data_IF_057522334670
#
_entry.id   IF_057522334670
#
_cell.length_a   1.000
_cell.length_b   1.000
_cell.length_c   1.000
_cell.angle_alpha   90.00
_cell.angle_beta   90.00
_cell.angle_gamma   90.00
#
_symmetry.space_group_name_H-M   'P 1'
#
loop_
_entity.id
_entity.type
_entity.pdbx_description
1 polymer ?
#
# COMPACT_ATOMS: atom_id res chain seq x y z
N UNK A 1 -1.59 59.71 -44.38
CA UNK A 1 -3.13 58.77 -44.93
C UNK A 1 -2.16 58.04 -45.78
N UNK A 2 -1.90 56.95 -45.18
CA UNK A 2 -1.53 55.57 -46.47
C UNK A 2 -2.65 55.49 -47.19
N UNK A 3 -3.08 55.48 -48.59
CA UNK A 3 -3.70 54.62 -49.14
C UNK A 3 -3.30 53.62 -49.22
N UNK A 4 -4.64 52.51 -48.96
CA UNK A 4 -4.07 51.00 -48.76
C UNK A 4 -3.61 50.25 -50.23
N UNK A 5 -2.91 49.87 -50.35
CA UNK A 5 -2.68 49.26 -51.48
C UNK A 5 -2.97 48.02 -51.46
N UNK A 6 -4.48 47.75 -52.41
CA UNK A 6 -5.30 46.65 -52.14
C UNK A 6 -4.54 45.61 -52.98
N UNK A 7 -4.14 44.28 -51.91
CA UNK A 7 -3.10 43.51 -52.26
C UNK A 7 -4.41 42.53 -53.21
N UNK A 8 -4.68 41.99 -54.69
CA UNK A 8 -5.59 41.46 -55.47
C UNK A 8 -5.30 39.90 -54.91
N UNK A 9 -5.47 39.84 -54.31
CA UNK A 9 -5.03 38.05 -53.96
C UNK A 9 -6.23 36.93 -55.53
N UNK A 10 -5.73 36.24 -55.71
CA UNK A 10 -6.65 35.35 -56.39
C UNK A 10 -7.69 34.32 -55.38
N UNK A 11 -8.81 34.27 -55.42
CA UNK A 11 -9.73 33.61 -54.91
C UNK A 11 -9.16 32.25 -54.62
N UNK A 12 -8.59 31.83 -55.45
CA UNK A 12 -8.12 30.11 -55.28
C UNK A 12 -6.76 29.84 -54.55
N UNK A 13 -6.15 31.14 -53.99
CA UNK A 13 -4.92 31.15 -52.84
C UNK A 13 -6.06 30.56 -51.60
N UNK A 14 -7.18 32.07 -51.36
CA UNK A 14 -7.75 32.02 -50.26
C UNK A 14 -8.69 30.27 -50.12
N UNK A 15 -8.79 29.59 -50.74
CA UNK A 15 -9.41 28.57 -51.00
C UNK A 15 -8.78 27.38 -50.44
N UNK A 16 -7.49 27.34 -50.59
CA UNK A 16 -6.45 26.44 -50.61
C UNK A 16 -6.05 26.42 -49.16
N UNK A 17 -5.80 27.45 -48.47
CA UNK A 17 -5.96 27.81 -47.29
C UNK A 17 -6.76 27.23 -46.32
N UNK A 18 -8.23 27.90 -46.60
CA UNK A 18 -9.13 27.21 -45.99
C UNK A 18 -9.13 25.88 -46.68
N UNK A 19 -8.92 25.56 -46.96
CA UNK A 19 -8.94 23.95 -47.59
C UNK A 19 -8.12 22.89 -47.13
N UNK A 20 -6.69 23.72 -46.53
CA UNK A 20 -5.68 23.34 -45.59
C UNK A 20 -5.92 23.08 -44.34
N UNK A 21 -6.44 24.37 -44.03
CA UNK A 21 -7.25 24.50 -42.54
C UNK A 21 -8.32 23.57 -41.94
N UNK A 22 -9.03 22.73 -42.86
CA UNK A 22 -9.96 22.27 -43.51
C UNK A 22 -9.63 20.49 -42.60
N UNK A 23 -8.23 20.42 -43.13
CA UNK A 23 -7.72 19.20 -43.26
C UNK A 23 -7.08 19.31 -41.71
N UNK A 24 -6.36 20.05 -41.64
CA UNK A 24 -5.72 20.20 -40.06
C UNK A 24 -6.55 20.10 -39.40
N UNK A 25 -8.00 20.72 -39.34
CA UNK A 25 -8.83 20.89 -38.21
C UNK A 25 -9.26 19.14 -37.81
N UNK A 26 -8.85 18.20 -38.74
CA UNK A 26 -9.65 16.58 -38.41
C UNK A 26 -8.09 16.02 -38.29
N UNK A 27 -7.12 16.38 -37.79
CA UNK A 27 -5.84 15.62 -37.88
C UNK A 27 -5.21 15.50 -39.00
N UNK A 28 -5.28 15.39 -40.37
CA UNK A 28 -5.03 15.11 -41.81
C UNK A 28 -3.57 16.42 -42.15
N UNK A 29 -2.59 16.37 -41.02
CA UNK A 29 -1.86 16.99 -41.23
C UNK A 29 -0.88 16.97 -42.61
N UNK A 30 -0.55 15.75 -43.14
CA UNK A 30 -0.19 15.82 -44.12
C UNK A 30 -0.40 16.31 -45.92
N UNK A 31 -1.79 15.85 -45.53
CA UNK A 31 -3.03 16.83 -46.87
C UNK A 31 -2.93 18.29 -46.85
N UNK A 32 -2.83 18.12 -45.30
CA UNK A 32 -2.85 20.32 -45.52
C UNK A 32 -1.86 20.88 -45.64
N UNK A 33 -0.57 20.12 -45.38
CA UNK A 33 0.73 20.62 -45.48
C UNK A 33 1.10 20.82 -46.91
N UNK A 34 0.49 19.64 -47.78
CA UNK A 34 1.18 19.68 -49.37
C UNK A 34 0.27 20.93 -49.94
N UNK A 35 -0.97 21.12 -49.39
CA UNK A 35 -1.81 22.03 -50.17
C UNK A 35 -1.00 23.51 -49.87
N UNK A 36 -0.25 23.56 -48.50
CA UNK A 36 0.45 25.05 -48.28
C UNK A 36 1.76 24.97 -49.14
N UNK A 37 2.48 24.22 -49.43
CA UNK A 37 3.58 23.77 -50.08
C UNK A 37 3.51 23.65 -51.54
N UNK A 38 2.21 23.98 -51.93
CA UNK A 38 2.02 24.03 -53.55
C UNK A 38 2.13 25.74 -53.84
N UNK A 39 2.86 26.98 -52.85
CA UNK A 39 2.31 28.04 -53.49
C UNK A 39 3.77 28.68 -53.91
N UNK A 40 4.21 29.36 -55.27
CA UNK A 40 5.19 29.80 -55.49
C UNK A 40 5.66 30.96 -55.92
N UNK A 41 4.22 32.20 -55.47
CA UNK A 41 4.27 32.96 -55.84
C UNK A 41 5.33 34.23 -54.48
N UNK A 42 5.99 35.16 -54.81
CA UNK A 42 6.74 36.03 -53.95
C UNK A 42 6.10 37.12 -54.00
N UNK A 43 4.33 37.10 -52.84
CA UNK A 43 4.14 38.34 -52.46
C UNK A 43 3.86 38.60 -50.93
N UNK A 44 3.09 39.89 -50.76
CA UNK A 44 2.79 40.18 -49.29
C UNK A 44 1.64 38.61 -48.29
N UNK A 45 0.97 38.00 -49.26
CA UNK A 45 0.24 36.85 -49.04
C UNK A 45 1.16 35.45 -48.92
N UNK A 46 2.36 35.54 -49.35
CA UNK A 46 3.24 34.20 -49.18
C UNK A 46 3.76 34.20 -47.77
N UNK A 47 3.78 35.58 -47.18
CA UNK A 47 4.56 35.33 -45.65
C UNK A 47 3.16 34.88 -44.86
N UNK A 48 1.81 35.07 -45.42
CA UNK A 48 0.88 34.56 -44.35
C UNK A 48 0.91 32.90 -44.93
N UNK A 49 0.88 32.55 -46.30
CA UNK A 49 0.85 31.11 -46.18
C UNK A 49 1.79 30.54 -45.72
N UNK A 50 3.07 31.24 -45.68
CA UNK A 50 4.37 30.59 -44.93
C UNK A 50 3.84 30.50 -43.38
N UNK A 51 3.56 31.91 -42.72
CA UNK A 51 3.04 31.24 -41.00
C UNK A 51 2.32 30.06 -40.93
N UNK A 52 1.15 30.26 -41.90
CA UNK A 52 0.57 29.05 -41.83
C UNK A 52 1.09 27.59 -41.65
N UNK A 53 1.90 27.44 -42.42
CA UNK A 53 2.54 26.22 -42.83
C UNK A 53 3.62 26.26 -41.58
N UNK A 54 4.43 26.61 -41.05
CA UNK A 54 4.71 26.58 -39.83
C UNK A 54 3.96 26.31 -38.56
N UNK A 55 2.80 26.97 -38.84
CA UNK A 55 1.85 26.61 -37.72
C UNK A 55 0.98 25.31 -37.80
N UNK A 56 0.76 24.88 -39.20
CA UNK A 56 0.51 23.51 -38.95
C UNK A 56 1.26 22.25 -38.64
N UNK A 57 2.47 22.67 -39.02
CA UNK A 57 3.61 21.85 -38.93
C UNK A 57 3.60 21.54 -37.25
N UNK A 58 4.25 22.66 -36.61
CA UNK A 58 4.36 22.94 -35.04
C UNK A 58 2.75 22.11 -34.54
N UNK A 59 1.49 22.39 -34.90
CA UNK A 59 0.99 21.80 -34.27
C UNK A 59 0.60 20.01 -34.82
N UNK A 60 0.70 19.80 -35.91
CA UNK A 60 0.81 18.26 -36.21
C UNK A 60 2.10 17.59 -35.33
N UNK A 61 3.26 18.12 -34.74
CA UNK A 61 4.43 18.02 -34.29
C UNK A 61 3.69 17.91 -32.38
N UNK A 62 3.69 18.86 -31.89
CA UNK A 62 2.47 19.10 -30.63
C UNK A 62 1.72 18.15 -30.46
N UNK A 63 0.37 17.43 -31.70
CA UNK A 63 -0.28 16.89 -31.08
C UNK A 63 0.20 15.53 -31.55
N UNK A 64 1.37 15.34 -32.33
CA UNK A 64 1.65 13.41 -31.84
C UNK A 64 2.35 13.87 -31.06
N UNK A 65 3.21 14.28 -30.77
CA UNK A 65 3.94 14.25 -29.32
C UNK A 65 3.35 14.02 -28.41
N UNK A 66 1.73 14.89 -28.22
CA UNK A 66 1.31 14.82 -27.40
C UNK A 66 0.60 13.17 -27.08
N UNK A 67 0.51 12.51 -28.21
CA UNK A 67 -0.54 11.46 -28.31
C UNK A 67 -0.19 9.69 -28.01
N UNK A 68 1.56 10.26 -27.90
CA UNK A 68 2.81 9.53 -27.59
C UNK A 68 3.16 9.52 -26.05
N UNK A 69 3.12 10.60 -25.38
CA UNK A 69 3.25 11.12 -24.07
C UNK A 69 2.15 10.54 -23.71
N UNK A 70 0.47 10.38 -23.82
CA UNK A 70 -0.64 9.92 -23.16
C UNK A 70 -0.46 8.07 -23.73
N UNK A 71 0.30 7.51 -24.49
CA UNK A 71 0.05 6.08 -24.78
C UNK A 71 1.03 5.76 -23.49
N UNK A 72 2.62 6.57 -23.48
CA UNK A 72 3.18 6.33 -22.40
C UNK A 72 2.87 6.29 -20.98
N UNK A 73 1.83 6.93 -21.07
CA UNK A 73 1.55 7.12 -20.29
C UNK A 73 0.79 6.18 -19.04
N UNK A 74 -0.41 5.66 -20.21
CA UNK A 74 -1.18 4.77 -20.11
C UNK A 74 -0.62 3.37 -20.03
N UNK A 75 0.77 3.16 -20.37
CA UNK A 75 1.13 2.06 -20.15
C UNK A 75 1.74 1.92 -18.96
N UNK A 76 2.52 2.91 -18.57
CA UNK A 76 3.36 3.26 -17.27
C UNK A 76 2.17 3.07 -16.02
N UNK A 77 0.93 3.86 -16.47
CA UNK A 77 0.06 3.36 -15.37
C UNK A 77 -0.84 2.52 -15.08
N UNK A 78 -0.96 1.13 -16.28
CA UNK A 78 -1.03 0.19 -16.01
C UNK A 78 0.32 -1.09 -15.38
N UNK A 79 1.43 -0.60 -15.63
CA UNK A 79 2.19 -1.13 -15.07
C UNK A 79 2.58 -1.20 -13.31
N UNK A 80 2.02 0.50 -13.17
CA UNK A 80 2.23 0.80 -11.74
C UNK A 80 0.95 -0.01 -10.92
N UNK A 81 -0.40 -0.40 -11.43
CA UNK A 81 -1.54 -0.91 -10.65
C UNK A 81 -1.00 -2.29 -10.53
N UNK A 82 -0.41 -2.92 -11.41
CA UNK A 82 -0.28 -4.47 -11.12
C UNK A 82 0.85 -4.54 -10.28
N UNK A 83 2.31 -3.41 -10.12
CA UNK A 83 2.84 -3.94 -9.19
C UNK A 83 2.25 -3.23 -7.71
N UNK A 84 1.50 -2.25 -7.68
CA UNK A 84 0.49 -2.21 -6.31
C UNK A 84 -0.01 -3.11 -6.13
N UNK A 85 -0.92 -4.12 -6.85
CA UNK A 85 -1.71 -4.86 -6.41
C UNK A 85 -0.92 -6.19 -5.97
N UNK A 86 0.24 -6.74 -6.62
CA UNK A 86 1.53 -7.51 -6.36
C UNK A 86 1.77 -7.52 -5.21
N UNK A 87 2.30 -6.23 -4.84
CA UNK A 87 2.60 -5.95 -3.51
C UNK A 87 1.41 -6.00 -2.13
N UNK A 88 0.35 -5.61 -3.00
CA UNK A 88 -0.49 -6.20 -1.69
C UNK A 88 -0.76 -7.61 -1.43
N UNK A 89 -0.74 -8.27 -2.21
CA UNK A 89 -1.33 -9.70 -2.58
C UNK A 89 0.10 -10.26 -1.46
N UNK A 90 1.23 -10.28 -1.93
CA UNK A 90 2.92 -9.95 -0.85
C UNK A 90 2.54 -9.28 0.71
N UNK A 91 1.99 -8.06 1.06
CA UNK A 91 1.86 -8.18 2.10
C UNK A 91 0.63 -9.08 2.92
N UNK A 92 -0.71 -9.38 2.07
CA UNK A 92 -1.50 -10.24 2.89
C UNK A 92 -0.92 -11.55 3.06
N UNK A 93 -0.11 -12.23 2.63
CA UNK A 93 1.15 -13.53 2.28
C UNK A 93 2.08 -13.43 4.03
N UNK A 94 2.29 -12.06 4.05
CA UNK A 94 3.41 -11.99 4.90
C UNK A 94 2.20 -11.55 6.10
N UNK A 95 1.46 -10.99 6.33
CA UNK A 95 0.73 -10.77 7.37
C UNK A 95 -0.17 -12.45 8.04
N UNK A 96 -0.53 -13.16 6.86
CA UNK A 96 -1.21 -14.46 7.29
C UNK A 96 0.34 -15.40 7.80
N UNK A 97 1.06 -15.57 7.46
CA UNK A 97 2.38 -16.17 8.12
C UNK A 97 3.00 -15.06 9.26
N UNK A 98 2.84 -14.18 10.11
CA UNK A 98 3.21 -13.44 10.64
C UNK A 98 2.70 -13.50 11.61
N UNK A 99 1.53 -14.21 12.24
CA UNK A 99 0.49 -14.10 13.67
C UNK A 99 0.73 -15.55 13.33
N UNK A 100 1.63 -16.61 13.46
CA UNK A 100 1.02 -18.38 13.83
C UNK A 100 0.96 -18.84 15.07
N UNK A 101 -0.55 -19.17 15.42
CA UNK A 101 -0.50 -19.37 17.15
C UNK A 101 -0.08 -20.70 17.12
N UNK A 102 1.58 -20.96 17.79
CA UNK A 102 1.67 -22.53 18.03
C UNK A 102 1.71 -23.43 18.94
N UNK A 103 0.63 -24.06 19.10
CA UNK A 103 0.68 -25.39 20.15
C UNK A 103 2.23 -25.60 20.15
N UNK A 104 2.74 -24.74 21.96
CA UNK A 104 3.95 -25.17 22.45
C UNK A 104 3.95 -26.54 22.72
N UNK A 105 2.89 -26.88 23.76
CA UNK A 105 2.75 -27.48 24.41
C UNK A 105 1.32 -28.37 24.45
N UNK A 106 0.93 -29.38 25.20
CA UNK A 106 -0.60 -30.23 25.21
C UNK A 106 -1.31 -29.09 26.43
N UNK A 107 -2.20 -28.30 25.54
CA UNK A 107 -2.99 -27.03 26.07
C UNK A 107 -2.36 -26.01 26.53
N UNK A 108 -1.54 -25.86 25.65
CA UNK A 108 -0.10 -24.88 25.90
C UNK A 108 -0.42 -24.01 24.75
N UNK A 109 -0.85 -22.83 24.15
CA UNK A 109 -0.71 -21.88 22.75
C UNK A 109 0.25 -20.66 23.01
N UNK A 110 1.02 -20.53 22.04
CA UNK A 110 2.23 -19.27 21.60
C UNK A 110 1.59 -18.54 20.78
N UNK A 111 1.38 -17.15 20.55
CA UNK A 111 1.53 -16.20 19.80
C UNK A 111 2.96 -15.43 19.86
N UNK A 112 3.65 -15.09 19.00
CA UNK A 112 4.79 -14.71 18.62
C UNK A 112 4.39 -13.39 18.04
N UNK A 113 4.64 -12.95 18.77
CA UNK A 113 4.41 -11.00 18.27
C UNK A 113 6.41 -10.49 17.65
N UNK A 114 6.02 -10.11 16.26
CA UNK A 114 6.98 -9.61 16.01
C UNK A 114 6.59 -8.52 14.87
N UNK A 115 7.51 -7.67 15.24
CA UNK A 115 7.81 -6.01 14.54
C UNK A 115 6.97 -5.30 14.96
N UNK A 116 6.46 -4.40 14.13
CA UNK A 116 5.30 -3.27 14.78
C UNK A 116 3.65 -3.95 14.61
N UNK A 117 3.07 -3.67 15.68
CA UNK A 117 1.84 -4.10 16.00
C UNK A 117 0.74 -2.49 16.04
N UNK A 118 -0.11 -2.97 14.82
CA UNK A 118 -1.06 -1.44 15.09
C UNK A 118 -2.68 -2.35 15.63
N UNK A 119 -3.36 -1.31 15.45
CA UNK A 119 -4.72 -1.61 15.66
C UNK A 119 -5.48 -2.80 15.21
N UNK A 120 -5.50 -2.26 14.04
CA UNK A 120 -6.17 -3.45 13.22
C UNK A 120 -5.41 -4.78 13.46
N UNK A 121 -4.13 -5.19 13.53
CA UNK A 121 -3.16 -6.55 13.66
C UNK A 121 -3.36 -6.92 15.14
N UNK A 122 -3.52 -6.08 16.45
CA UNK A 122 -4.15 -6.49 17.45
C UNK A 122 -5.08 -6.98 17.86
N UNK A 123 -6.07 -6.27 16.86
CA UNK A 123 -7.77 -7.15 17.03
C UNK A 123 -7.55 -8.35 16.18
N UNK A 124 -7.26 -8.35 14.97
CA UNK A 124 -7.02 -9.69 14.21
C UNK A 124 -5.93 -10.74 15.25
N UNK A 125 -5.34 -10.79 15.72
CA UNK A 125 -4.57 -11.17 16.36
C UNK A 125 -5.14 -12.06 17.87
N UNK A 126 -6.19 -10.89 18.88
CA UNK A 126 -6.74 -11.54 19.20
C UNK A 126 -7.90 -12.41 19.40
N UNK A 127 -8.44 -12.23 18.18
CA UNK A 127 -9.36 -12.88 17.55
C UNK A 127 -9.29 -13.94 17.18
N UNK A 128 -8.39 -14.20 16.58
CA UNK A 128 -7.52 -15.48 16.21
C UNK A 128 -7.04 -16.15 17.34
N UNK A 129 -6.66 -15.65 18.36
CA UNK A 129 -5.94 -16.15 19.84
C UNK A 129 -7.12 -17.14 20.41
N UNK A 130 -8.54 -16.27 20.70
CA UNK A 130 -9.91 -16.63 21.64
C UNK A 130 -10.42 -17.46 21.05
N UNK A 131 -10.31 -18.03 19.10
CA UNK A 131 -10.87 -18.30 18.53
C UNK A 131 -9.91 -20.13 18.81
N UNK A 132 -8.78 -19.64 18.42
CA UNK A 132 -7.74 -21.25 19.06
C UNK A 132 -7.77 -21.95 20.20
N UNK A 133 -8.16 -20.61 21.57
CA UNK A 133 -8.27 -21.34 22.41
C UNK A 133 -9.37 -22.18 22.76
N UNK A 134 -10.36 -21.37 22.10
CA UNK A 134 -11.80 -22.12 22.25
C UNK A 134 -11.43 -23.83 21.36
N UNK A 135 -11.16 -23.65 20.46
CA UNK A 135 -11.35 -24.67 19.31
C UNK A 135 -10.09 -25.72 19.95
N UNK A 136 -9.07 -25.68 20.36
CA UNK A 136 -8.19 -26.52 21.02
C UNK A 136 -8.53 -26.85 22.19
N UNK A 137 -9.26 -26.07 23.09
CA UNK A 137 -9.50 -25.93 24.70
C UNK A 137 -8.22 -26.04 25.74
N UNK A 138 -7.21 -25.26 25.16
CA UNK A 138 -6.74 -24.50 25.49
C UNK A 138 -6.72 -24.09 27.07
N UNK A 139 -5.47 -24.46 27.93
CA UNK A 139 -5.48 -23.39 28.96
C UNK A 139 -4.71 -22.66 29.51
N UNK A 140 -3.31 -22.30 28.82
CA UNK A 140 -2.68 -21.36 28.51
C UNK A 140 -2.40 -20.58 27.26
N UNK A 141 -2.27 -19.00 27.67
CA UNK A 141 -1.62 -18.68 26.23
C UNK A 141 -0.86 -17.76 26.55
N UNK A 142 0.88 -17.89 25.91
CA UNK A 142 1.63 -16.93 26.30
C UNK A 142 1.86 -16.04 25.16
N UNK A 143 1.46 -15.25 25.56
CA UNK A 143 1.68 -13.85 24.31
C UNK A 143 3.20 -13.49 24.46
N UNK A 144 4.51 -14.01 23.80
CA UNK A 144 5.42 -13.76 23.40
C UNK A 144 5.94 -12.44 22.39
N UNK A 145 6.58 -11.43 23.32
CA UNK A 145 6.86 -9.86 22.55
C UNK A 145 8.03 -9.86 22.27
N UNK A 146 8.78 -11.07 22.53
CA UNK A 146 10.52 -10.54 22.59
C UNK A 146 10.77 -9.94 21.05
N UNK A 147 9.96 -10.00 20.08
CA UNK A 147 10.50 -9.38 18.78
C UNK A 147 9.15 -7.85 18.45
N UNK A 148 9.77 -7.66 19.73
CA UNK A 148 9.07 -5.93 19.55
C UNK A 148 10.06 -5.13 20.39
N UNK A 149 10.46 -4.67 18.93
CA UNK A 149 11.73 -3.21 20.10
C UNK A 149 10.91 -2.06 20.61
N UNK A 150 9.78 -1.80 20.18
CA UNK A 150 9.06 -0.38 20.70
C UNK A 150 7.41 -0.74 20.93
N UNK A 151 6.95 0.03 21.94
CA UNK A 151 5.61 -0.26 22.34
C UNK A 151 5.29 0.97 22.81
N UNK A 152 3.91 1.33 21.94
CA UNK A 152 3.14 2.67 22.18
C UNK A 152 2.09 2.24 23.64
N UNK A 153 1.24 2.82 23.86
CA UNK A 153 0.79 3.35 25.31
C UNK A 153 -0.91 2.45 24.11
N UNK A 154 -1.09 2.71 22.99
CA UNK A 154 -2.49 2.00 22.72
C UNK A 154 -1.77 0.26 21.92
N UNK A 155 -0.73 0.25 22.16
CA UNK A 155 -0.23 -1.57 21.71
C UNK A 155 -0.03 -1.84 23.34
N UNK A 156 -0.09 -1.27 24.40
CA UNK A 156 0.16 -1.80 25.72
C UNK A 156 -1.31 -2.38 26.14
N UNK A 157 -2.29 -1.75 26.22
CA UNK A 157 -3.53 -1.46 26.04
C UNK A 157 -4.76 -2.88 25.88
N UNK A 158 -4.10 -3.07 23.81
CA UNK A 158 -4.38 -3.75 23.31
C UNK A 158 -3.94 -5.05 24.04
N UNK A 159 -2.43 -5.52 24.19
CA UNK A 159 -1.75 -6.57 24.71
C UNK A 159 -2.59 -7.07 26.30
N UNK A 160 -3.29 -6.27 26.99
CA UNK A 160 -3.85 -6.02 28.53
C UNK A 160 -5.02 -6.87 28.00
N UNK A 161 -5.87 -5.98 27.39
CA UNK A 161 -7.23 -6.58 26.58
C UNK A 161 -7.48 -8.03 26.19
N UNK A 162 -6.61 -8.12 25.64
CA UNK A 162 -6.26 -9.67 25.08
C UNK A 162 -6.05 -10.39 25.63
N UNK A 163 -5.38 -10.13 27.29
CA UNK A 163 -5.14 -10.89 28.26
C UNK A 163 -5.89 -11.48 28.80
N UNK A 164 -7.00 -10.58 29.19
CA UNK A 164 -8.06 -9.93 30.04
C UNK A 164 -8.86 -11.24 29.17
N UNK A 165 -9.23 -10.95 27.50
CA UNK A 165 -10.40 -11.80 27.52
C UNK A 165 -9.68 -13.33 27.17
N UNK A 166 -8.90 -13.80 27.13
CA UNK A 166 -8.26 -14.78 27.32
C UNK A 166 -8.53 -15.68 28.91
N UNK A 167 -8.76 -14.70 29.70
CA UNK A 167 -8.78 -15.30 31.03
C UNK A 167 -10.15 -15.35 30.81
N UNK A 168 -11.50 -14.31 30.67
CA UNK A 168 -12.35 -14.90 30.25
C UNK A 168 -13.37 -15.59 29.50
N UNK A 169 -12.28 -16.55 29.01
CA UNK A 169 -12.39 -18.31 28.36
C UNK A 169 -12.07 -19.16 29.63
N UNK A 170 -11.46 -18.67 30.59
CA UNK A 170 -11.01 -19.71 31.42
C UNK A 170 -9.68 -20.32 31.35
N UNK A 171 -9.13 -19.72 30.19
CA UNK A 171 -7.50 -19.65 30.10
C UNK A 171 -6.79 -18.79 30.97
N UNK A 172 -5.44 -19.11 31.39
CA UNK A 172 -4.59 -18.18 31.37
C UNK A 172 -3.69 -18.07 30.23
N UNK A 173 -3.37 -16.54 30.85
CA UNK A 173 -2.45 -15.18 29.95
C UNK A 173 -1.09 -15.31 30.23
N UNK A 174 -0.55 -15.21 30.22
CA UNK A 174 1.11 -14.86 30.22
C UNK A 174 1.67 -14.12 28.88
N UNK A 175 1.90 -13.05 29.45
CA UNK A 175 2.72 -12.09 28.60
C UNK A 175 5.05 -12.52 28.45
N UNK A 176 5.22 -12.82 27.68
CA UNK A 176 6.44 -12.92 27.84
C UNK A 176 7.78 -12.13 27.29
N UNK A 177 9.43 -12.31 27.00
CA UNK A 177 9.95 -11.50 26.12
C UNK A 177 9.91 -9.49 26.49
N UNK A 178 9.25 -9.02 28.21
CA UNK A 178 9.39 -7.75 28.29
C UNK A 178 11.01 -7.39 28.00
N UNK A 179 11.54 -6.79 27.18
CA UNK A 179 12.62 -6.14 27.58
C UNK A 179 12.31 -4.64 28.30
N UNK A 180 14.00 -4.48 28.82
CA UNK A 180 13.80 -3.07 29.51
C UNK A 180 13.26 -2.29 29.28
N UNK A 181 13.42 -1.19 27.57
CA UNK A 181 12.77 -0.39 27.05
C UNK A 181 11.25 -0.43 27.57
N UNK A 182 10.82 -1.45 26.76
CA UNK A 182 9.01 -1.96 27.15
C UNK A 182 9.15 -1.52 28.38
N UNK A 183 9.40 -2.13 29.51
CA UNK A 183 8.91 -2.58 31.15
C UNK A 183 9.41 -0.60 31.37
N UNK A 184 10.09 0.19 30.73
CA UNK A 184 10.30 1.47 31.66
C UNK A 184 8.77 1.96 30.75
N UNK A 185 8.60 1.81 29.61
CA UNK A 185 7.83 2.66 28.53
C UNK A 185 5.84 2.22 29.82
N UNK A 186 5.90 1.09 29.95
CA UNK A 186 4.67 0.68 30.64
C UNK A 186 4.42 1.04 31.91
N UNK A 187 5.74 1.16 33.10
CA UNK A 187 5.89 2.04 34.15
C UNK A 187 5.64 3.68 34.15
N UNK A 188 6.11 4.16 32.80
CA UNK A 188 6.18 5.72 32.59
C UNK A 188 4.26 6.02 32.41
N UNK A 189 3.99 4.81 31.26
CA UNK A 189 2.51 5.11 31.17
C UNK A 189 1.31 4.57 32.20
N UNK A 190 1.89 4.14 33.12
CA UNK A 190 0.84 4.15 34.57
C UNK A 190 -0.19 2.81 33.81
N UNK A 191 0.35 1.78 32.97
CA UNK A 191 -0.48 0.60 32.83
C UNK A 191 -0.75 -0.26 33.60
N UNK A 192 -1.89 -0.46 34.04
CA UNK A 192 -2.33 -1.63 34.65
C UNK A 192 -2.65 -3.07 34.51
N UNK A 193 -0.82 -3.75 35.05
CA UNK A 193 -1.26 -5.32 34.59
C UNK A 193 -1.03 -5.81 35.87
N UNK A 194 -2.37 -5.28 36.49
CA UNK A 194 -2.80 -6.22 37.71
C UNK A 194 -3.56 -7.28 37.28
N UNK A 195 -3.04 -8.73 37.28
CA UNK A 195 -3.82 -9.60 36.58
C UNK A 195 -3.34 -10.18 35.16
N UNK A 196 -2.41 -9.31 35.06
CA UNK A 196 -1.61 -9.66 34.14
C UNK A 196 -0.20 -10.62 34.23
N UNK A 197 -0.09 -11.89 34.18
CA UNK A 197 1.41 -12.58 34.83
C UNK A 197 2.38 -12.75 33.50
N UNK A 198 3.54 -11.81 33.93
CA UNK A 198 4.49 -11.55 33.15
C UNK A 198 6.05 -12.02 33.37
N UNK A 199 6.81 -13.10 32.62
CA UNK A 199 7.53 -13.47 32.47
C UNK A 199 8.74 -13.01 31.71
N UNK A 200 10.32 -13.37 31.72
CA UNK A 200 10.88 -12.76 30.94
C UNK A 200 11.08 -13.79 29.89
N UNK A 201 10.88 -14.71 29.71
CA UNK A 201 10.83 -15.33 28.53
C UNK A 201 9.50 -16.65 28.21
N UNK A 202 9.43 -16.80 27.39
CA UNK A 202 9.21 -18.32 26.53
C UNK A 202 9.29 -19.20 27.62
N UNK A 203 10.78 -19.60 27.63
CA UNK A 203 11.07 -20.75 28.34
C UNK A 203 10.34 -20.51 29.69
N UNK A 204 10.66 -19.74 30.24
CA UNK A 204 10.25 -19.57 32.01
C UNK A 204 8.53 -19.60 31.82
N UNK A 205 8.19 -19.34 30.86
CA UNK A 205 6.92 -19.29 31.01
C UNK A 205 5.97 -21.27 30.41
N UNK A 206 6.58 -21.81 29.78
CA UNK A 206 6.77 -23.01 29.92
C UNK A 206 6.97 -23.60 31.10
N UNK A 207 8.32 -23.53 31.50
CA UNK A 207 8.91 -23.68 32.60
C UNK A 207 7.96 -23.81 33.80
N UNK A 208 6.98 -22.78 34.20
CA UNK A 208 6.09 -22.39 35.35
C UNK A 208 4.69 -23.21 35.02
N UNK A 209 4.95 -23.24 33.65
CA UNK A 209 3.10 -24.04 33.75
C UNK A 209 3.47 -25.53 33.63
N UNK A 210 4.96 -26.10 33.53
CA UNK A 210 4.84 -27.49 33.57
C UNK A 210 5.26 -27.96 35.13
N UNK A 211 5.65 -26.66 36.21
CA UNK A 211 5.70 -27.22 37.56
C UNK A 211 4.15 -27.00 38.47
N UNK A 212 3.73 -26.24 37.55
CA UNK A 212 2.21 -26.15 38.00
C UNK A 212 1.66 -27.32 37.33
N UNK A 213 1.41 -27.84 36.62
CA UNK A 213 0.75 -28.92 36.35
C UNK A 213 0.85 -30.03 36.73
N UNK A 214 2.46 -30.37 37.09
CA UNK A 214 3.07 -31.63 37.76
C UNK A 214 2.36 -31.73 39.19
N UNK A 215 2.49 -30.37 39.73
CA UNK A 215 1.48 -30.57 41.22
C UNK A 215 0.56 -30.18 40.88
N UNK A 216 -0.36 -30.35 39.96
CA UNK A 216 -1.98 -30.59 40.01
C UNK A 216 -2.49 -31.87 39.71
N UNK A 217 -1.26 -32.57 39.48
CA UNK A 217 -1.32 -34.15 38.91
C UNK A 217 -1.76 -34.42 37.34
N UNK A 218 -1.12 -33.57 37.03
CA UNK A 218 -2.15 -33.23 35.17
C UNK A 218 -1.05 -34.02 34.78
N UNK A 219 -1.41 -34.93 33.46
CA UNK A 219 -0.62 -35.86 33.01
C UNK A 219 -0.50 -35.14 31.67
N UNK A 220 1.12 -34.20 31.97
CA UNK A 220 1.59 -33.49 30.59
C UNK A 220 2.19 -33.99 29.92
N UNK A 221 1.58 -34.51 28.53
CA UNK A 221 2.28 -35.24 27.46
C UNK A 221 2.84 -34.28 26.52
N UNK A 222 3.94 -34.25 25.81
CA UNK A 222 4.56 -33.25 24.80
C UNK A 222 3.94 -33.69 23.84
N UNK A 223 3.16 -32.41 23.00
CA UNK A 223 2.53 -32.21 21.61
C UNK A 223 3.90 -32.91 20.73
N UNK A 224 3.43 -34.14 20.23
CA UNK A 224 4.53 -34.90 19.51
C UNK A 224 3.58 -34.57 17.68
#
# INVERSE_FOLDING_TARGET
MNEGETIDIPYRRIQRVIEALSYASVDEFEPSLELLRSFDDEDAFSELETAFTVFVEELGEAKRALKEALERHEVTNRELEAKLQTIELQQAAIRDLSTPIIEVWSGVLCLPVVGIVDSQRSAEMTETLLETIVAKQSRLAIVDITGIDVMDTKTADHFIKMAKAVRLLGADCIISGINPAIAQTLTHIGVDLTGVRTLRSLRDALQLYLREAEQLGMNVRAAV
#
